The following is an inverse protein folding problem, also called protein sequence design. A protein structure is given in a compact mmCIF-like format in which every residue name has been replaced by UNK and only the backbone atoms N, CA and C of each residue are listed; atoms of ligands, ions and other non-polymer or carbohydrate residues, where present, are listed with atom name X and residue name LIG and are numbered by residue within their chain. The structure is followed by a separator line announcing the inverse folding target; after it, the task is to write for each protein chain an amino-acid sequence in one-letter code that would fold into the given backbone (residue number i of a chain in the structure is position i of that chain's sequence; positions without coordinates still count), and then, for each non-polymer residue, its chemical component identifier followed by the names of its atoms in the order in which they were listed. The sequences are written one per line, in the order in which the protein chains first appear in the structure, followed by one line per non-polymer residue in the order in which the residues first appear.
data_IF_391910470278
#
_entry.id   IF_391910470278
#
_cell.length_a   1.000
_cell.length_b   1.000
_cell.length_c   1.000
_cell.angle_alpha   90.00
_cell.angle_beta   90.00
_cell.angle_gamma   90.00
#
_symmetry.space_group_name_H-M   'P 1'
#
loop_
_entity.id
_entity.type
_entity.pdbx_description
1 polymer ?
#
# COMPACT_ATOMS: atom_id res chain seq x y z
N UNK A 1 2.69 -22.51 38.66
CA UNK A 1 1.32 -21.86 38.40
C UNK A 1 1.19 -21.39 37.07
N UNK A 2 1.09 -21.57 35.69
CA UNK A 2 1.17 -21.56 34.51
C UNK A 2 0.42 -20.34 34.29
N UNK A 3 1.17 -18.99 34.05
CA UNK A 3 0.62 -17.63 33.22
C UNK A 3 0.47 -17.80 31.97
N UNK A 4 1.21 -18.77 30.81
CA UNK A 4 1.00 -18.63 30.01
C UNK A 4 0.86 -19.74 28.96
N UNK A 5 -0.17 -20.77 29.75
CA UNK A 5 -1.10 -21.49 29.01
C UNK A 5 -2.52 -21.08 28.31
N UNK A 6 -2.03 -20.31 27.41
CA UNK A 6 -2.75 -20.01 26.52
C UNK A 6 -2.61 -19.27 25.14
N UNK A 7 -2.13 -20.31 24.10
CA UNK A 7 -2.14 -20.10 23.14
C UNK A 7 -0.92 -20.29 22.36
N UNK A 8 0.28 -21.49 22.73
CA UNK A 8 1.29 -22.25 21.84
C UNK A 8 0.67 -22.41 21.21
N UNK A 9 0.94 -21.57 19.76
CA UNK A 9 0.80 -21.89 18.14
C UNK A 9 2.46 -22.56 17.90
N UNK A 10 2.31 -23.50 17.15
CA UNK A 10 3.15 -24.59 16.42
C UNK A 10 3.99 -23.57 15.78
N UNK A 11 5.15 -23.59 15.58
CA UNK A 11 6.37 -23.07 14.82
C UNK A 11 5.64 -23.27 13.20
N UNK A 12 5.25 -24.23 12.93
CA UNK A 12 4.21 -24.14 11.69
C UNK A 12 2.81 -23.46 11.66
N UNK A 13 2.28 -23.30 13.02
CA UNK A 13 0.87 -22.27 12.33
C UNK A 13 1.39 -21.42 12.39
N UNK A 14 2.68 -20.58 13.41
CA UNK A 14 2.95 -19.29 13.13
C UNK A 14 3.66 -18.94 11.56
N UNK A 15 4.20 -20.05 11.12
CA UNK A 15 4.89 -20.03 9.90
C UNK A 15 3.94 -19.73 8.49
N UNK A 16 2.64 -20.82 8.63
CA UNK A 16 1.36 -20.40 7.98
C UNK A 16 0.55 -18.81 7.73
N UNK A 17 0.82 -18.64 8.93
CA UNK A 17 0.18 -16.90 9.29
C UNK A 17 1.03 -16.09 8.65
N UNK A 18 2.54 -16.07 9.07
CA UNK A 18 3.52 -15.11 8.26
C UNK A 18 3.23 -15.14 6.72
N UNK A 19 2.81 -16.22 6.39
CA UNK A 19 2.91 -16.77 4.41
C UNK A 19 1.85 -15.68 4.31
N UNK A 20 0.59 -15.76 5.05
CA UNK A 20 -0.34 -15.22 4.51
C UNK A 20 -0.29 -13.38 4.58
N UNK A 21 0.32 -13.32 6.11
CA UNK A 21 0.55 -11.56 5.74
C UNK A 21 1.71 -10.95 5.00
N UNK A 22 2.34 -11.84 4.60
CA UNK A 22 3.51 -11.36 3.30
C UNK A 22 2.93 -11.38 2.29
N UNK A 23 1.84 -12.08 2.24
CA UNK A 23 1.16 -12.07 0.93
C UNK A 23 0.15 -10.94 0.59
N UNK A 24 -0.50 -10.34 2.10
CA UNK A 24 -1.53 -9.17 2.32
C UNK A 24 -0.20 -7.97 1.65
N UNK A 25 0.90 -7.87 2.64
CA UNK A 25 1.67 -7.21 2.50
C UNK A 25 2.18 -6.75 0.85
N UNK A 26 2.65 -7.68 -0.03
CA UNK A 26 2.90 -7.89 -1.25
C UNK A 26 2.13 -7.41 -2.46
N UNK A 27 0.70 -7.62 -1.89
CA UNK A 27 -0.22 -7.08 -2.55
C UNK A 27 -0.81 -5.43 -2.39
N UNK A 28 -0.85 -5.03 -1.46
CA UNK A 28 -0.86 -3.51 -0.65
C UNK A 28 0.63 -3.19 -1.75
N UNK A 29 1.74 -3.36 -1.76
CA UNK A 29 2.71 -3.01 -2.32
C UNK A 29 2.61 -2.88 -3.25
N UNK A 30 1.87 -3.77 -4.56
CA UNK A 30 1.28 -3.73 -6.03
C UNK A 30 0.85 -2.42 -5.87
N UNK A 31 -0.34 -2.64 -5.45
CA UNK A 31 -1.41 -1.72 -5.12
C UNK A 31 -0.71 -0.27 -5.23
N UNK A 32 0.09 0.16 -4.48
CA UNK A 32 0.18 1.27 -4.24
C UNK A 32 1.45 1.52 -5.40
N UNK A 33 2.22 0.42 -5.90
CA UNK A 33 2.77 0.87 -7.30
C UNK A 33 2.32 1.41 -8.13
N UNK A 34 1.18 0.68 -8.27
CA UNK A 34 -0.58 1.09 -9.28
C UNK A 34 -0.60 2.79 -9.45
N UNK A 35 -0.88 2.70 -8.00
CA UNK A 35 -1.32 4.89 -7.83
C UNK A 35 0.20 5.40 -7.66
N UNK A 36 1.48 4.97 -7.54
CA UNK A 36 2.66 5.71 -7.70
C UNK A 36 2.40 5.73 -9.06
N UNK A 37 2.55 5.12 -10.35
CA UNK A 37 2.46 5.23 -11.59
C UNK A 37 1.08 5.96 -11.93
N UNK A 38 -0.16 6.33 -11.53
CA UNK A 38 -0.77 6.66 -11.86
C UNK A 38 -0.85 8.25 -11.84
N UNK A 39 -0.17 9.16 -10.26
CA UNK A 39 0.22 10.19 -9.60
C UNK A 39 1.53 10.60 -10.32
N UNK A 40 2.35 9.73 -10.92
CA UNK A 40 3.44 10.06 -11.70
C UNK A 40 2.56 10.74 -13.13
N UNK A 41 2.12 9.77 -13.83
CA UNK A 41 1.67 10.57 -15.24
C UNK A 41 0.70 11.56 -15.16
N UNK A 42 0.09 11.31 -14.43
CA UNK A 42 -0.90 13.24 -13.75
C UNK A 42 0.67 14.05 -13.61
N UNK A 43 1.61 14.24 -12.81
CA UNK A 43 2.23 14.95 -12.42
C UNK A 43 2.96 15.82 -13.31
N UNK A 44 3.25 14.43 -14.40
CA UNK A 44 4.19 15.07 -15.36
C UNK A 44 3.88 15.71 -16.58
N UNK A 45 3.05 16.15 -16.39
CA UNK A 45 1.70 17.22 -17.00
C UNK A 45 1.90 18.72 -16.10
N UNK A 46 2.33 18.95 -15.08
CA UNK A 46 2.22 19.74 -14.38
C UNK A 46 3.37 20.59 -14.56
N UNK A 47 3.24 21.71 -14.65
CA UNK A 47 4.74 22.54 -14.79
C UNK A 47 5.19 22.61 -13.60
N UNK A 48 3.97 22.62 -12.35
CA UNK A 48 4.40 23.55 -10.68
C UNK A 48 4.37 24.99 -10.43
N UNK A 49 4.02 25.40 -11.73
CA UNK A 49 4.17 26.85 -11.55
C UNK A 49 2.61 27.14 -11.17
N UNK A 50 2.18 28.56 -10.67
CA UNK A 50 1.66 29.33 -9.75
C UNK A 50 0.10 29.52 -11.02
N UNK A 51 0.06 28.45 -12.05
CA UNK A 51 -1.25 28.94 -13.22
C UNK A 51 -2.65 28.11 -12.38
N UNK A 52 -3.66 28.88 -13.17
CA UNK A 52 -4.76 28.37 -12.63
C UNK A 52 -5.81 27.65 -13.26
N UNK A 53 -4.99 26.74 -14.18
CA UNK A 53 -5.22 25.46 -15.01
C UNK A 53 -4.26 24.60 -14.27
N UNK A 54 -4.55 23.56 -13.45
CA UNK A 54 -3.38 22.70 -12.64
C UNK A 54 -4.42 21.66 -13.48
N UNK A 55 -3.12 20.61 -14.04
CA UNK A 55 -3.67 19.12 -14.91
C UNK A 55 -3.59 18.26 -13.25
N UNK A 56 -3.13 18.54 -12.40
CA UNK A 56 -3.23 17.60 -10.89
C UNK A 56 -4.75 17.89 -10.62
N UNK A 57 -5.53 18.98 -10.39
CA UNK A 57 -6.49 19.10 -9.80
C UNK A 57 -7.68 18.88 -10.95
N UNK A 58 -7.43 19.09 -12.56
CA UNK A 58 -8.47 18.43 -13.56
C UNK A 58 -8.46 16.96 -13.67
N UNK A 59 -7.45 15.97 -13.19
CA UNK A 59 -7.52 14.86 -13.70
C UNK A 59 -8.21 14.45 -12.20
N UNK A 60 -7.99 14.44 -10.87
CA UNK A 60 -8.37 14.56 -9.39
C UNK A 60 -9.96 14.94 -9.20
N UNK A 61 -10.44 16.11 -9.59
CA UNK A 61 -11.77 16.47 -9.69
C UNK A 61 -12.65 17.14 -11.08
N UNK A 62 -11.79 16.60 -12.30
CA UNK A 62 -12.91 16.92 -13.07
C UNK A 62 -13.69 15.61 -13.58
#
# INVERSE_FOLDING_TARGET
LSLVDSQHYTCGEVFALTKQYTASVSAKIADLKKLERTLKAISKECTGDDTPNCPIVEALYG
#
